data_IF_022152768102
#
_entry.id   IF_022152768102
#
_cell.length_a   1.000
_cell.length_b   1.000
_cell.length_c   1.000
_cell.angle_alpha   90.00
_cell.angle_beta   90.00
_cell.angle_gamma   90.00
#
_symmetry.space_group_name_H-M   'P 1'
#
loop_
_entity.id
_entity.type
_entity.pdbx_description
1 polymer ?
#
# COMPACT_ATOMS: atom_id res chain seq x y z
N UNK A 1 -7.32 -8.49 24.99
CA UNK A 1 -8.12 -9.72 23.99
C UNK A 1 -8.90 -9.03 22.79
N UNK A 2 -8.61 -9.22 21.79
CA UNK A 2 -8.62 -8.88 20.08
C UNK A 2 -10.22 -8.61 19.83
N UNK A 3 -10.27 -7.04 20.53
CA UNK A 3 -11.84 -6.36 20.04
C UNK A 3 -12.42 -6.09 18.72
N UNK A 4 -11.53 -6.53 17.51
CA UNK A 4 -12.10 -6.82 16.15
C UNK A 4 -12.39 -8.50 16.25
N UNK A 5 -12.02 -9.26 16.33
CA UNK A 5 -12.02 -10.70 16.26
C UNK A 5 -13.83 -10.45 17.28
N UNK A 6 -14.07 -10.16 18.40
CA UNK A 6 -15.40 -9.88 19.01
C UNK A 6 -16.53 -9.53 17.96
N UNK A 7 -15.72 -8.36 17.83
CA UNK A 7 -17.01 -7.57 16.45
C UNK A 7 -17.34 -8.52 15.40
N UNK A 8 -16.47 -9.06 14.81
CA UNK A 8 -16.68 -10.16 13.57
C UNK A 8 -17.65 -11.05 14.22
N UNK A 9 -17.19 -11.60 15.22
CA UNK A 9 -18.18 -12.79 16.33
C UNK A 9 -19.04 -12.23 16.47
N UNK A 10 -19.64 -11.28 16.75
CA UNK A 10 -21.41 -10.63 17.21
C UNK A 10 -22.18 -10.75 15.78
N UNK A 11 -21.64 -10.72 14.42
CA UNK A 11 -21.69 -10.55 13.22
C UNK A 11 -21.99 -12.31 12.50
N UNK A 12 -21.62 -12.72 13.84
CA UNK A 12 -21.41 -14.75 13.08
C UNK A 12 -20.11 -14.74 12.08
N UNK A 13 -19.65 -13.85 11.51
CA UNK A 13 -18.26 -13.79 10.52
C UNK A 13 -17.07 -14.59 10.76
N UNK A 14 -16.35 -15.50 10.10
CA UNK A 14 -15.44 -16.25 9.81
C UNK A 14 -14.67 -15.52 8.70
N UNK A 15 -13.65 -14.81 9.38
CA UNK A 15 -12.71 -14.36 8.14
C UNK A 15 -11.63 -15.26 7.96
N UNK A 16 -11.37 -15.94 6.79
CA UNK A 16 -10.47 -16.52 5.95
C UNK A 16 -9.75 -16.05 4.75
N UNK A 17 -9.10 -16.67 4.52
CA UNK A 17 -7.92 -16.46 3.16
C UNK A 17 -9.00 -17.14 2.32
N UNK A 18 -9.06 -16.65 0.98
CA UNK A 18 -9.01 -17.00 -0.23
C UNK A 18 -8.36 -17.43 -0.97
N UNK A 19 -8.28 -17.50 -2.64
CA UNK A 19 -7.49 -17.72 -3.11
C UNK A 19 -6.96 -16.90 -3.61
N UNK A 20 -5.30 -17.04 -3.24
CA UNK A 20 -4.14 -15.56 -3.09
C UNK A 20 -3.96 -15.02 -4.85
N UNK A 21 -4.69 -13.98 -4.96
CA UNK A 21 -4.11 -13.21 -6.22
C UNK A 21 -3.36 -12.56 -6.58
N UNK A 22 -2.63 -11.78 -5.37
CA UNK A 22 -1.82 -11.03 -5.25
C UNK A 22 -0.84 -11.22 -3.91
N UNK A 23 0.55 -11.18 -4.70
CA UNK A 23 1.65 -11.30 -3.99
C UNK A 23 2.10 -9.84 -3.57
N UNK A 24 1.80 -9.21 -2.64
CA UNK A 24 2.34 -7.78 -2.35
C UNK A 24 3.63 -8.22 -1.01
N UNK A 25 4.66 -7.22 -1.83
CA UNK A 25 6.02 -7.62 -1.30
C UNK A 25 6.95 -5.99 -1.35
N UNK A 26 7.13 -6.37 0.43
CA UNK A 26 7.84 -5.05 0.98
C UNK A 26 9.09 -4.99 1.19
N UNK A 27 9.69 -4.72 0.05
CA UNK A 27 11.23 -4.61 -0.22
C UNK A 27 12.11 -4.15 0.89
N UNK A 28 11.28 -3.86 2.09
CA UNK A 28 12.54 -2.97 3.07
C UNK A 28 11.58 -1.39 3.36
N UNK A 29 12.54 -0.69 4.37
CA UNK A 29 12.09 0.02 4.80
C UNK A 29 12.70 1.67 4.54
N UNK A 30 13.53 1.18 3.33
CA UNK A 30 14.62 2.68 3.05
C UNK A 30 13.31 3.80 2.22
N UNK A 31 12.86 5.17 2.47
CA UNK A 31 12.50 6.11 1.72
C UNK A 31 13.79 7.18 1.45
N UNK A 32 13.19 8.31 0.76
CA UNK A 32 13.77 9.38 1.03
C UNK A 32 12.88 10.66 1.69
N UNK A 33 11.75 10.03 2.10
CA UNK A 33 10.94 10.63 2.59
C UNK A 33 11.02 10.44 3.85
N UNK A 34 10.36 11.21 4.84
CA UNK A 34 9.97 11.26 6.67
C UNK A 34 8.89 11.77 7.04
N UNK A 35 7.45 10.80 6.06
CA UNK A 35 6.05 11.31 6.29
C UNK A 35 5.54 11.20 7.63
N UNK A 36 4.85 12.00 7.72
CA UNK A 36 4.36 11.82 9.39
C UNK A 36 3.45 10.18 9.86
N UNK A 37 2.27 10.34 8.75
CA UNK A 37 1.44 8.98 8.11
C UNK A 37 1.56 7.93 7.58
N UNK A 38 3.02 7.85 8.01
CA UNK A 38 3.98 6.58 7.33
C UNK A 38 3.38 5.46 8.35
N UNK A 39 2.90 4.46 7.72
CA UNK A 39 2.13 2.93 8.62
C UNK A 39 3.96 1.84 8.44
N UNK A 40 4.63 2.37 7.54
CA UNK A 40 5.77 1.52 7.17
C UNK A 40 6.50 2.08 8.71
N UNK A 41 6.84 2.89 9.07
CA UNK A 41 8.01 3.71 9.79
C UNK A 41 9.32 4.07 8.48
N UNK A 42 9.37 4.13 7.53
CA UNK A 42 10.13 4.30 6.73
C UNK A 42 10.82 5.28 6.31
N UNK A 43 12.08 5.71 5.97
CA UNK A 43 12.89 6.64 6.03
C UNK A 43 14.18 6.45 5.71
N UNK A 44 15.28 7.98 5.36
CA UNK A 44 16.13 7.60 4.81
C UNK A 44 17.18 7.17 5.16
N UNK A 45 17.11 6.72 7.09
CA UNK A 45 18.05 6.11 7.95
C UNK A 45 17.77 4.80 7.93
N UNK A 46 16.53 4.20 7.54
CA UNK A 46 16.20 3.11 8.09
C UNK A 46 16.30 1.66 6.58
N UNK A 47 18.05 1.66 6.42
CA UNK A 47 18.75 1.19 5.64
C UNK A 47 19.24 -0.43 5.77
N UNK A 48 18.69 -1.16 6.88
CA UNK A 48 18.60 -2.33 7.83
C UNK A 48 17.70 -3.19 6.82
N UNK A 49 16.35 -2.71 6.90
CA UNK A 49 15.47 -3.86 6.35
C UNK A 49 15.42 -3.04 4.93
N UNK A 50 16.58 -4.42 4.19
CA UNK A 50 16.83 -4.14 2.92
C UNK A 50 16.46 -5.17 2.06
N UNK A 51 15.88 -5.77 1.19
CA UNK A 51 15.83 -7.19 0.82
C UNK A 51 16.80 -7.59 -0.06
N UNK A 52 17.57 -8.69 0.30
CA UNK A 52 18.72 -8.94 -0.28
C UNK A 52 17.88 -9.90 -1.51
N UNK A 53 19.32 -10.10 -2.19
CA UNK A 53 19.11 -10.99 -4.00
C UNK A 53 18.52 -12.16 -3.35
N UNK A 54 18.91 -13.20 -2.11
CA UNK A 54 18.48 -14.19 -1.62
C UNK A 54 16.72 -14.38 -1.56
N UNK A 55 16.62 -13.51 -0.81
CA UNK A 55 14.63 -13.31 -0.70
C UNK A 55 14.14 -12.80 -1.61
N UNK A 56 14.98 -12.70 -2.83
CA UNK A 56 13.94 -11.89 -4.23
C UNK A 56 13.92 -13.74 -5.15
N UNK A 57 15.02 -14.07 -5.22
CA UNK A 57 15.16 -15.57 -5.84
C UNK A 57 13.80 -15.94 -4.96
N UNK A 58 14.16 -16.43 -3.96
CA UNK A 58 12.30 -17.11 -3.40
C UNK A 58 11.46 -16.44 -3.39
N UNK A 59 11.16 -15.29 -3.71
CA UNK A 59 9.52 -14.61 -4.15
C UNK A 59 9.77 -15.21 -5.62
N UNK A 60 11.18 -14.91 -6.51
CA UNK A 60 10.73 -15.29 -7.42
C UNK A 60 10.10 -16.65 -8.11
N UNK A 61 11.09 -17.74 -7.53
CA UNK A 61 10.36 -18.97 -7.20
C UNK A 61 9.17 -19.23 -6.69
N UNK A 62 8.61 -18.63 -6.14
CA UNK A 62 7.11 -18.48 -5.63
C UNK A 62 6.13 -18.33 -6.54
N UNK A 63 6.16 -17.17 -7.33
CA UNK A 63 5.76 -17.08 -8.44
C UNK A 63 5.36 -17.85 -9.39
N UNK A 64 6.30 -18.57 -9.70
CA UNK A 64 6.28 -19.76 -10.86
C UNK A 64 5.36 -21.48 -10.11
N UNK A 65 5.25 -20.77 -9.07
CA UNK A 65 4.34 -22.29 -8.86
C UNK A 65 3.02 -21.63 -8.30
N UNK A 66 2.72 -20.34 -7.45
CA UNK A 66 2.07 -19.86 -6.59
C UNK A 66 0.25 -19.50 -7.30
N UNK A 67 0.25 -19.57 -9.03
CA UNK A 67 -0.53 -19.15 -9.86
C UNK A 67 -1.71 -17.78 -9.31
N UNK A 68 -0.54 -17.17 -8.49
CA UNK A 68 -0.77 -15.21 -8.34
C UNK A 68 -1.15 -14.94 -10.25
N UNK A 69 -1.69 -13.30 -9.98
CA UNK A 69 -2.13 -13.12 -11.16
C UNK A 69 -1.02 -11.23 -10.90
N UNK A 70 -0.95 -10.67 -9.59
CA UNK A 70 -0.44 -9.83 -9.71
C UNK A 70 0.92 -9.66 -8.55
N UNK A 71 2.06 -8.79 -9.00
CA UNK A 71 3.05 -8.76 -8.11
C UNK A 71 2.49 -7.12 -7.52
N UNK A 72 2.36 -6.79 -6.35
CA UNK A 72 2.61 -5.39 -5.80
C UNK A 72 4.10 -4.65 -4.84
N UNK A 73 4.35 -4.42 -5.46
CA UNK A 73 5.56 -4.10 -4.66
C UNK A 73 5.29 -2.15 -3.43
N UNK A 74 5.85 -3.05 -2.81
CA UNK A 74 6.08 -1.61 -1.67
C UNK A 74 7.15 -1.41 -0.61
N UNK A 75 6.94 -0.65 0.37
CA UNK A 75 7.93 -0.59 1.34
C UNK A 75 7.74 0.85 1.93
N UNK A 76 9.09 1.12 1.94
CA UNK A 76 9.86 2.76 1.86
C UNK A 76 9.60 3.13 0.51
N UNK A 77 10.43 3.74 -0.43
CA UNK A 77 10.36 3.92 -1.69
C UNK A 77 10.87 3.05 -2.44
N UNK A 78 10.21 1.84 -2.69
CA UNK A 78 10.52 0.49 -2.84
C UNK A 78 11.71 0.42 -4.04
N UNK A 79 11.38 1.72 -5.09
CA UNK A 79 12.52 1.81 -5.99
C UNK A 79 14.01 1.96 -5.53
N UNK A 80 14.31 2.27 -4.41
CA UNK A 80 15.41 2.45 -3.43
C UNK A 80 16.32 0.79 -3.48
N UNK A 81 15.36 -0.09 -3.26
CA UNK A 81 15.64 -1.43 -3.83
C UNK A 81 16.89 -1.87 -4.53
N UNK A 82 17.70 -2.80 -4.42
CA UNK A 82 18.54 -3.05 -5.57
C UNK A 82 18.01 -4.01 -6.33
N UNK A 83 17.30 -4.81 -5.69
CA UNK A 83 15.92 -5.94 -6.40
C UNK A 83 15.06 -5.19 -7.03
N UNK A 84 14.47 -4.44 -7.03
CA UNK A 84 13.26 -3.71 -7.52
C UNK A 84 13.29 -3.75 -8.47
N UNK A 85 14.09 -3.56 -9.71
CA UNK A 85 14.36 -3.75 -11.35
C UNK A 85 13.92 -5.09 -11.82
N UNK A 86 15.02 -5.68 -10.53
CA UNK A 86 15.09 -7.74 -10.92
C UNK A 86 13.24 -7.90 -10.85
N UNK A 87 12.87 -7.71 -9.41
CA UNK A 87 11.57 -8.49 -9.28
C UNK A 87 10.65 -8.40 -10.06
N UNK A 88 10.70 -6.70 -10.92
CA UNK A 88 10.11 -6.16 -12.07
C UNK A 88 9.91 -7.14 -13.33
N UNK A 89 11.31 -7.09 -14.07
CA UNK A 89 11.58 -8.14 -14.93
C UNK A 89 11.41 -9.52 -15.16
N UNK A 90 11.13 -10.10 -14.01
CA UNK A 90 11.00 -11.61 -13.47
C UNK A 90 10.00 -11.84 -13.43
N UNK A 91 8.84 -10.75 -12.87
CA UNK A 91 7.07 -10.72 -12.57
C UNK A 91 6.49 -10.55 -14.10
N UNK A 92 7.46 -9.66 -14.90
CA UNK A 92 6.69 -9.32 -16.33
C UNK A 92 7.19 -10.68 -17.41
N UNK A 93 8.41 -11.33 -17.06
CA UNK A 93 8.54 -12.42 -18.14
C UNK A 93 7.45 -13.16 -17.55
N UNK A 94 7.10 -13.56 -16.65
CA UNK A 94 6.21 -14.45 -16.13
C UNK A 94 4.62 -13.95 -16.36
N UNK A 95 4.32 -12.66 -17.09
CA UNK A 95 3.19 -12.38 -17.90
C UNK A 95 2.18 -11.76 -16.68
N UNK A 96 2.79 -11.46 -15.38
CA UNK A 96 2.37 -11.19 -13.86
C UNK A 96 1.80 -9.27 -14.41
N UNK A 97 0.68 -9.00 -14.01
CA UNK A 97 0.60 -7.54 -13.80
C UNK A 97 1.81 -7.08 -12.47
N UNK A 98 1.72 -6.10 -12.22
CA UNK A 98 3.29 -5.09 -11.54
C UNK A 98 2.62 -3.84 -11.04
N UNK A 99 2.71 -4.02 -10.12
CA UNK A 99 1.88 -2.54 -9.28
C UNK A 99 3.26 -1.98 -8.28
N UNK A 100 3.77 -0.89 -8.91
CA UNK A 100 4.51 0.01 -8.27
C UNK A 100 4.27 1.15 -7.14
N UNK A 101 4.34 0.81 -5.76
CA UNK A 101 3.70 1.72 -4.90
C UNK A 101 4.53 3.28 -4.67
N UNK A 102 4.47 4.19 -5.68
CA UNK A 102 5.48 4.92 -5.57
C UNK A 102 5.23 6.48 -4.82
N UNK A 103 5.92 6.78 -4.02
CA UNK A 103 6.01 8.25 -3.57
C UNK A 103 6.11 9.39 -4.39
N UNK A 104 6.74 9.49 -5.55
CA UNK A 104 7.11 10.29 -6.77
C UNK A 104 8.38 11.11 -6.58
N UNK A 105 8.61 11.74 -5.20
CA UNK A 105 9.79 12.29 -5.07
C UNK A 105 11.12 11.31 -5.11
N UNK A 106 11.05 9.93 -5.28
CA UNK A 106 12.12 9.27 -5.60
C UNK A 106 12.74 9.45 -6.79
N UNK A 107 11.70 9.50 -7.93
CA UNK A 107 12.52 9.79 -9.13
C UNK A 107 13.61 11.46 -9.68
N UNK A 108 13.79 12.03 -8.31
CA UNK A 108 14.77 12.89 -8.30
C UNK A 108 15.96 12.76 -7.63
N UNK A 109 16.14 11.31 -6.76
CA UNK A 109 17.34 10.80 -6.48
C UNK A 109 18.22 10.29 -6.69
N UNK A 110 19.43 10.60 -6.49
CA UNK A 110 20.95 9.58 -7.35
C UNK A 110 20.61 8.64 -7.94
N UNK A 111 20.74 8.62 -9.21
CA UNK A 111 20.88 7.06 -9.60
C UNK A 111 19.15 6.56 -10.28
N UNK A 112 18.16 7.53 -10.13
CA UNK A 112 16.43 7.19 -10.54
C UNK A 112 16.04 7.71 -11.47
N UNK A 113 17.21 8.32 -12.63
CA UNK A 113 16.74 9.39 -13.78
C UNK A 113 16.31 8.52 -14.79
N UNK A 114 16.66 7.47 -14.35
CA UNK A 114 16.20 6.21 -15.78
C UNK A 114 15.07 5.61 -15.72
N UNK A 115 14.32 5.86 -13.74
CA UNK A 115 13.48 4.47 -13.34
C UNK A 115 11.98 4.85 -14.00
N UNK A 116 11.34 6.23 -14.46
CA UNK A 116 10.36 6.60 -15.17
C UNK A 116 10.33 5.21 -16.84
N UNK A 117 11.61 5.51 -17.42
CA UNK A 117 11.34 5.02 -18.90
C UNK A 117 11.76 4.05 -18.59
N UNK A 118 12.39 3.05 -17.35
CA UNK A 118 12.28 1.51 -17.09
C UNK A 118 10.67 1.60 -16.87
N UNK A 119 9.74 2.03 -15.63
CA UNK A 119 8.75 1.75 -15.53
C UNK A 119 7.66 1.38 -17.31
N UNK A 120 7.69 2.63 -17.54
CA UNK A 120 6.89 2.56 -19.06
C UNK A 120 7.32 0.91 -19.83
N UNK A 121 9.07 1.06 -20.03
CA UNK A 121 9.17 -0.25 -21.22
C UNK A 121 8.84 -1.42 -20.51
N UNK A 122 8.27 -1.60 -19.02
CA UNK A 122 7.74 -2.66 -18.29
C UNK A 122 6.43 -2.48 -18.44
N UNK A 123 5.79 -1.49 -18.67
CA UNK A 123 4.53 -1.35 -18.07
C UNK A 123 4.03 -1.92 -16.70
N UNK A 124 4.65 -1.01 -15.93
CA UNK A 124 4.13 -1.11 -14.47
C UNK A 124 3.10 -0.04 -14.22
N UNK A 125 2.13 -0.49 -13.46
CA UNK A 125 1.29 0.37 -12.73
C UNK A 125 1.75 1.38 -12.13
N UNK A 126 1.82 2.59 -12.03
CA UNK A 126 1.99 3.47 -10.71
C UNK A 126 1.00 3.66 -10.13
N UNK A 127 1.25 3.52 -8.77
CA UNK A 127 0.14 3.84 -7.63
C UNK A 127 0.73 4.88 -6.48
N UNK A 128 0.80 5.89 -7.16
CA UNK A 128 1.16 7.00 -6.77
C UNK A 128 0.84 7.73 -5.23
N UNK A 129 1.72 8.04 -4.08
CA UNK A 129 1.10 8.64 -3.28
C UNK A 129 0.88 10.16 -3.20
N UNK A 130 -0.23 10.69 -3.00
CA UNK A 130 -0.25 12.04 -3.05
C UNK A 130 -1.52 12.73 -2.39
N UNK A 131 -0.91 12.80 -1.24
CA UNK A 131 -2.67 13.06 -0.06
C UNK A 131 -3.17 14.28 0.10
N UNK A 132 -2.85 15.14 -0.65
CA UNK A 132 -3.55 16.32 -1.05
C UNK A 132 -3.75 16.83 -2.92
N UNK A 133 -4.31 17.69 -3.30
CA UNK A 133 -4.03 18.31 -4.48
C UNK A 133 -3.01 19.92 -3.88
N UNK A 134 -3.47 20.01 -2.70
CA UNK A 134 -2.73 21.64 -2.00
C UNK A 134 -1.49 21.12 -1.81
N UNK A 135 -0.62 22.00 -1.96
CA UNK A 135 0.87 22.20 -1.56
C UNK A 135 1.26 22.14 0.03
N UNK A 136 0.44 23.07 0.57
CA UNK A 136 0.36 23.20 2.07
C UNK A 136 0.34 21.72 2.80
N UNK A 137 -0.72 21.29 2.25
CA UNK A 137 -1.04 20.11 2.92
C UNK A 137 -0.20 18.80 2.60
N UNK A 138 0.11 18.80 1.70
CA UNK A 138 1.00 17.84 1.31
C UNK A 138 2.17 17.92 1.78
N UNK A 139 2.92 19.28 1.84
CA UNK A 139 3.84 19.64 2.89
C UNK A 139 3.72 19.67 4.18
N UNK A 140 2.91 20.06 4.78
CA UNK A 140 2.61 19.59 6.03
C UNK A 140 2.71 18.15 6.97
N UNK A 141 2.31 17.35 5.69
CA UNK A 141 2.02 15.50 5.62
C UNK A 141 3.35 15.22 5.55
N UNK A 142 4.20 15.13 4.16
CA UNK A 142 5.39 14.81 4.16
C UNK A 142 6.63 15.40 4.07
N UNK A 143 6.39 16.74 4.06
CA UNK A 143 7.80 17.71 4.34
C UNK A 143 8.00 18.65 3.16
N UNK A 144 8.40 19.80 3.86
CA UNK A 144 8.95 20.96 2.60
C UNK A 144 9.11 20.76 1.55
N UNK A 145 8.90 21.13 0.19
CA UNK A 145 8.77 21.04 -1.41
C UNK A 145 8.56 19.89 -2.02
N UNK A 146 7.57 18.50 -1.20
CA UNK A 146 7.47 17.64 -1.69
C UNK A 146 6.46 17.67 -2.54
N UNK A 147 5.45 18.58 -2.77
CA UNK A 147 4.32 18.56 -3.57
C UNK A 147 4.92 19.28 -4.75
N UNK A 148 6.11 19.84 -4.64
CA UNK A 148 6.15 20.66 -6.14
C UNK A 148 7.27 19.03 -6.99
N UNK A 149 7.86 18.81 -6.51
CA UNK A 149 8.83 17.49 -6.72
C UNK A 149 7.62 16.65 -7.53
N UNK A 150 6.60 16.43 -6.20
CA UNK A 150 5.33 15.24 -7.02
C UNK A 150 4.67 16.03 -8.12
N UNK A 151 4.31 17.08 -8.40
CA UNK A 151 3.70 17.79 -9.01
C UNK A 151 4.47 17.15 -10.88
N UNK A 152 5.87 17.82 -10.34
CA UNK A 152 7.04 17.51 -11.59
C UNK A 152 6.91 15.98 -12.43
N UNK A 153 6.92 15.57 -11.08
CA UNK A 153 7.20 13.73 -11.26
C UNK A 153 5.82 13.24 -11.88
N UNK A 154 4.53 13.51 -12.26
CA UNK A 154 3.53 13.52 -12.33
C UNK A 154 3.17 14.18 -13.88
N UNK A 155 3.86 14.76 -14.06
CA UNK A 155 4.07 15.79 -15.62
C UNK A 155 4.58 14.71 -16.19
N UNK A 156 5.99 14.21 -15.88
CA UNK A 156 7.04 13.66 -16.63
C UNK A 156 6.05 11.89 -16.83
N UNK A 157 5.90 11.96 -15.51
CA UNK A 157 4.89 10.21 -16.04
C UNK A 157 3.70 10.77 -16.94
N UNK A 158 2.91 11.68 -17.13
CA UNK A 158 1.82 11.87 -18.26
C UNK A 158 2.69 12.18 -19.84
N UNK A 159 3.67 13.08 -19.78
CA UNK A 159 4.33 13.14 -21.22
C UNK A 159 4.91 11.54 -21.73
N UNK A 160 5.58 10.78 -20.75
CA UNK A 160 5.02 9.37 -20.72
C UNK A 160 3.76 8.35 -21.28
N UNK A 161 3.20 8.98 -21.08
CA UNK A 161 1.83 8.14 -21.41
C UNK A 161 1.09 7.69 -20.45
N UNK A 162 1.77 7.79 -19.19
CA UNK A 162 1.26 7.31 -17.24
C UNK A 162 -0.59 8.20 -17.90
N UNK A 163 -1.47 7.25 -17.30
CA UNK A 163 -2.75 7.98 -16.79
C UNK A 163 -3.67 8.22 -18.52
N UNK A 164 -3.05 8.07 -19.69
CA UNK A 164 -3.41 8.54 -21.20
C UNK A 164 -3.11 6.86 -21.83
N UNK A 165 -2.24 6.08 -22.04
CA UNK A 165 -2.50 5.18 -22.05
C UNK A 165 -2.81 3.59 -21.90
N UNK A 166 -3.56 2.88 -22.16
CA UNK A 166 -4.27 1.97 -21.58
C UNK A 166 -3.28 0.71 -20.83
N UNK A 167 -2.03 0.47 -20.76
CA UNK A 167 -1.24 -0.34 -20.40
C UNK A 167 -0.27 0.87 -19.52
N UNK A 168 -0.61 1.81 -19.55
CA UNK A 168 0.36 2.58 -18.43
C UNK A 168 -0.88 3.39 -17.36
N UNK A 169 -0.91 2.57 -16.45
CA UNK A 169 -2.09 3.30 -15.13
C UNK A 169 -1.00 4.00 -14.65
N UNK A 170 -1.82 5.03 -14.45
CA UNK A 170 -1.76 6.21 -13.05
C UNK A 170 -2.90 6.06 -12.05
N UNK A 171 -2.80 5.69 -10.77
CA UNK A 171 -3.25 5.59 -9.56
C UNK A 171 -2.98 6.96 -8.78
N UNK A 172 -3.58 7.75 -8.21
CA UNK A 172 -3.55 8.86 -7.07
C UNK A 172 -4.06 7.98 -5.56
N UNK A 173 -3.18 8.59 -4.37
CA UNK A 173 -3.82 7.84 -3.35
C UNK A 173 -3.71 9.04 -2.79
N UNK A 174 -4.96 9.31 -1.73
CA UNK A 174 -5.26 10.03 -1.16
C UNK A 174 -5.36 9.78 0.64
N UNK A 175 -4.51 10.79 1.63
CA UNK A 175 -4.63 10.45 3.23
C UNK A 175 -4.95 11.16 3.67
N UNK A 176 -5.90 11.23 4.66
CA UNK A 176 -6.27 12.21 5.60
C UNK A 176 -5.46 13.01 6.51
N UNK A 177 -5.49 14.40 6.39
CA UNK A 177 -5.06 15.11 7.09
C UNK A 177 -5.02 15.14 8.76
N UNK A 178 -5.20 14.26 9.60
CA UNK A 178 -5.36 14.05 10.98
C UNK A 178 -6.36 13.08 11.08
N UNK A 179 -6.74 13.12 12.53
CA UNK A 179 -7.55 11.78 12.95
C UNK A 179 -9.31 11.54 12.45
N UNK A 180 -9.22 11.81 11.25
CA UNK A 180 -10.30 11.05 10.16
C UNK A 180 -10.75 10.35 9.10
N UNK A 181 -12.24 10.22 8.98
CA UNK A 181 -11.88 9.26 8.13
C UNK A 181 -12.21 10.07 6.66
N UNK A 182 -11.49 9.40 5.40
CA UNK A 182 -11.73 10.03 4.01
C UNK A 182 -13.06 10.59 4.16
N UNK A 183 -13.29 11.37 2.89
CA UNK A 183 -14.36 11.86 2.19
C UNK A 183 -14.53 10.21 1.41
N UNK A 184 -15.74 10.42 0.46
CA UNK A 184 -16.20 10.01 -0.16
C UNK A 184 -15.32 9.54 -1.76
N UNK A 185 -14.93 8.58 -2.08
CA UNK A 185 -13.53 8.54 -2.57
C UNK A 185 -14.17 9.12 -4.26
N UNK A 186 -15.12 8.71 -4.94
CA UNK A 186 -16.02 9.07 -6.18
C UNK A 186 -16.10 10.49 -6.26
N UNK A 187 -16.49 11.55 -5.50
CA UNK A 187 -16.52 12.47 -5.10
C UNK A 187 -15.19 13.41 -4.95
N UNK A 188 -14.10 12.56 -4.61
CA UNK A 188 -12.87 13.08 -3.93
C UNK A 188 -11.77 13.03 -5.32
N UNK A 189 -12.36 11.78 -6.03
CA UNK A 189 -11.72 12.10 -7.25
C UNK A 189 -12.03 12.80 -8.54
N UNK A 190 -12.94 12.83 -8.43
CA UNK A 190 -13.69 14.17 -9.41
C UNK A 190 -13.07 15.70 -8.92
N UNK A 191 -12.92 16.02 -7.96
CA UNK A 191 -11.99 17.29 -7.24
C UNK A 191 -10.43 17.17 -7.88
N UNK A 192 -9.70 16.08 -7.46
CA UNK A 192 -8.59 15.85 -7.78
C UNK A 192 -8.33 16.29 -9.12
N UNK A 193 -9.19 15.60 -10.12
CA UNK A 193 -8.72 15.30 -11.85
C UNK A 193 -9.25 16.54 -12.34
N UNK A 194 -10.57 17.68 -11.90
CA UNK A 194 -10.52 18.66 -12.09
C UNK A 194 -9.26 19.73 -11.57
N UNK A 195 -8.61 19.78 -10.40
CA UNK A 195 -8.10 20.64 -10.15
C UNK A 195 -6.55 20.53 -10.44
N UNK A 196 -5.75 19.36 -10.52
CA UNK A 196 -4.55 19.03 -11.11
C UNK A 196 -4.78 19.16 -12.75
N UNK A 197 -6.09 18.96 -13.18
CA UNK A 197 -5.82 19.48 -14.85
C UNK A 197 -5.57 20.57 -14.67
N UNK A 198 -6.84 22.05 -14.16
CA UNK A 198 -6.98 22.96 -14.21
C UNK A 198 -5.35 23.78 -13.95
N UNK A 199 -5.12 23.47 -12.55
CA UNK A 199 -3.95 24.12 -12.46
C UNK A 199 -2.64 23.46 -12.87
N UNK A 200 -2.31 22.24 -13.67
CA UNK A 200 -1.01 21.61 -13.50
C UNK A 200 -0.76 20.91 -14.96
N UNK A 201 -2.43 20.45 -15.52
CA UNK A 201 -2.30 19.90 -17.05
C UNK A 201 -2.57 18.33 -16.52
N UNK A 202 -2.08 17.71 -15.16
CA UNK A 202 -2.19 16.45 -15.09
C UNK A 202 -3.50 15.37 -15.35
N UNK A 203 -3.47 14.45 -15.72
CA UNK A 203 -4.26 13.74 -15.77
C UNK A 203 -3.94 12.66 -14.56
N UNK A 204 -5.18 11.28 -14.38
CA UNK A 204 -4.88 10.07 -13.77
C UNK A 204 -6.09 9.17 -14.21
N UNK A 205 -5.90 7.96 -13.58
CA UNK A 205 -7.19 6.97 -14.15
C UNK A 205 -7.99 6.56 -12.89
N UNK A 206 -7.49 6.34 -11.38
CA UNK A 206 -8.59 6.46 -10.54
C UNK A 206 -7.92 7.00 -9.02
N UNK A 207 -8.67 7.35 -8.25
CA UNK A 207 -8.10 7.92 -6.80
C UNK A 207 -8.73 7.08 -5.76
N UNK A 208 -7.48 6.36 -4.65
CA UNK A 208 -7.99 5.98 -4.06
C UNK A 208 -7.57 6.33 -2.63
N UNK A 209 -8.51 6.63 -1.30
CA UNK A 209 -8.86 7.24 -0.24
C UNK A 209 -8.44 6.14 0.52
N UNK A 210 -7.19 6.60 1.75
CA UNK A 210 -7.17 5.27 2.43
C UNK A 210 -7.10 6.05 4.47
N UNK A 211 -7.41 5.13 4.79
CA UNK A 211 -7.69 5.63 6.41
C UNK A 211 -6.04 5.43 6.58
N UNK A 212 -5.95 6.36 7.63
CA UNK A 212 -4.65 6.53 8.43
C UNK A 212 -4.82 5.28 9.49
N UNK A 213 -3.50 4.79 9.36
CA UNK A 213 -3.41 3.39 10.26
C UNK A 213 -2.70 3.72 11.68
N UNK A 214 -3.75 2.98 12.79
CA UNK A 214 -3.31 3.49 13.91
C UNK A 214 -2.13 2.62 14.31
N UNK A 215 -0.98 2.45 13.75
CA UNK A 215 0.32 2.06 14.13
C UNK A 215 1.45 2.67 13.77
N UNK A 216 3.12 2.22 13.96
CA UNK A 216 4.07 3.22 13.75
C UNK A 216 4.20 4.41 14.07
N UNK A 217 4.32 5.26 13.00
CA UNK A 217 4.60 6.78 13.05
C UNK A 217 3.57 7.36 13.10
N UNK A 218 2.12 6.75 12.52
CA UNK A 218 1.23 7.54 13.10
C UNK A 218 0.37 7.51 14.16
N UNK A 219 0.69 6.45 14.80
CA UNK A 219 0.23 5.90 16.29
C UNK A 219 0.88 7.20 17.23
N UNK A 220 2.54 7.05 16.88
CA UNK A 220 3.33 8.01 17.83
C UNK A 220 2.86 9.25 17.93
N UNK A 221 2.56 10.34 16.55
CA UNK A 221 2.13 11.14 16.37
C UNK A 221 0.84 11.19 16.96
N UNK A 222 -0.10 10.68 17.16
CA UNK A 222 -1.58 10.54 17.80
C UNK A 222 -1.41 10.73 19.45
N UNK A 223 -0.41 10.08 19.57
CA UNK A 223 -0.44 9.73 21.03
C UNK A 223 0.36 11.21 21.51
N UNK A 224 1.08 11.56 20.78
CA UNK A 224 2.29 13.24 21.35
C UNK A 224 1.19 14.27 21.24
N UNK A 225 -0.15 14.39 20.38
CA UNK A 225 -1.06 15.18 20.37
C UNK A 225 -2.42 15.01 21.27
N UNK A 226 -2.39 13.47 21.70
CA UNK A 226 -3.44 13.04 22.69
C UNK A 226 -4.95 12.82 21.85
N UNK A 227 -4.45 12.55 20.69
CA UNK A 227 -5.64 12.39 20.12
C UNK A 227 -5.51 10.60 19.51
N UNK A 228 -4.76 9.45 19.79
CA UNK A 228 -5.02 8.60 19.95
C UNK A 228 -6.35 7.67 20.35
N UNK A 229 -6.56 8.05 21.78
CA UNK A 229 -8.06 7.21 21.70
C UNK A 229 -9.42 7.63 21.13
N UNK A 230 -9.71 8.92 20.90
CA UNK A 230 -10.44 9.61 20.28
C UNK A 230 -10.80 8.79 18.61
N UNK A 231 -9.32 9.03 17.90
CA UNK A 231 -9.17 8.29 17.08
C UNK A 231 -9.98 7.01 16.71
N UNK A 232 -9.41 6.23 17.82
CA UNK A 232 -9.29 4.82 18.12
C UNK A 232 -11.03 4.65 18.03
N UNK A 233 -11.50 5.41 18.99
CA UNK A 233 -13.26 5.18 19.12
C UNK A 233 -13.70 5.92 17.91
N UNK A 234 -13.29 6.72 17.09
CA UNK A 234 -13.77 6.74 15.60
C UNK A 234 -14.00 5.86 14.58
N UNK A 235 -12.32 4.97 14.72
CA UNK A 235 -12.29 3.59 13.78
C UNK A 235 -13.76 2.76 14.35
N UNK A 236 -13.87 2.19 15.95
CA UNK A 236 -14.63 0.99 16.25
C UNK A 236 -15.78 1.66 15.94
N UNK A 237 -16.04 2.84 16.05
CA UNK A 237 -17.98 3.09 15.46
C UNK A 237 -18.45 3.31 14.87
N UNK A 238 -17.36 3.73 13.60
CA UNK A 238 -17.03 3.72 12.29
C UNK A 238 -17.26 2.47 11.45
N UNK A 239 -17.18 0.81 12.30
CA UNK A 239 -17.27 -0.20 12.17
C UNK A 239 -18.16 -0.26 10.97
N UNK A 240 -18.06 -0.78 9.10
CA UNK A 240 -19.19 -1.04 8.43
C UNK A 240 -18.79 -2.85 8.13
N UNK A 241 -20.01 -3.43 8.50
CA UNK A 241 -19.82 -4.59 7.77
C UNK A 241 -19.90 -4.67 5.96
N UNK A 242 -20.18 -4.29 5.66
CA UNK A 242 -20.23 -4.36 4.37
C UNK A 242 -18.68 -4.54 3.09
N UNK A 243 -17.68 -4.16 4.48
CA UNK A 243 -16.11 -3.54 4.19
C UNK A 243 -15.74 -5.19 4.04
N UNK A 244 -15.96 -6.17 4.93
CA UNK A 244 -15.45 -6.97 5.39
C UNK A 244 -15.11 -8.04 4.52
N UNK A 245 -16.14 -8.51 3.35
CA UNK A 245 -15.51 -9.31 2.67
C UNK A 245 -14.77 -8.92 1.42
N UNK A 246 -14.54 -7.70 0.85
CA UNK A 246 -13.24 -6.49 0.50
C UNK A 246 -12.38 -7.01 0.94
N UNK A 247 -11.92 -6.92 2.19
CA UNK A 247 -10.65 -6.70 2.70
C UNK A 247 -9.79 -7.15 1.84
N UNK A 248 -8.29 -6.59 1.76
CA UNK A 248 -7.32 -6.97 0.90
C UNK A 248 -6.85 -8.05 1.46
N UNK A 249 -7.08 -8.36 2.97
CA UNK A 249 -5.93 -9.78 3.58
C UNK A 249 -7.22 -10.95 3.29
N UNK A 250 -8.00 -11.34 2.36
CA UNK A 250 -8.44 -12.23 2.21
C UNK A 250 -7.90 -12.91 0.74
N UNK A 251 -7.05 -12.06 -0.34
CA UNK A 251 -6.82 -12.69 -1.30
C UNK A 251 -5.00 -12.11 -1.50
N UNK A 252 -4.41 -11.12 -0.62
CA UNK A 252 -3.04 -10.95 -0.81
C UNK A 252 -2.66 -11.44 0.23
N UNK A 253 -1.18 -12.06 0.05
CA UNK A 253 -0.55 -12.44 0.72
C UNK A 253 0.92 -11.40 0.87
N UNK A 254 1.21 -11.22 2.29
CA UNK A 254 1.63 -10.41 2.07
C UNK A 254 3.50 -10.63 2.73
N UNK A 255 4.70 -10.79 1.78
CA UNK A 255 5.77 -11.19 1.87
C UNK A 255 7.11 -9.80 2.76
N UNK A 256 7.70 -10.13 3.48
CA UNK A 256 8.67 -8.83 4.23
C UNK A 256 9.71 -8.78 3.83
N UNK A 257 10.71 -8.04 3.62
CA UNK A 257 12.27 -7.89 3.12
C UNK A 257 13.28 -8.98 3.06
N UNK A 258 12.26 -9.95 4.83
CA UNK A 258 13.36 -11.21 4.79
C UNK A 258 12.65 -12.43 4.26
N UNK A 259 11.59 -12.15 3.80
CA UNK A 259 10.78 -13.56 3.15
C UNK A 259 9.91 -13.97 4.69
N UNK A 260 9.73 -13.38 5.41
CA UNK A 260 8.29 -14.02 6.51
C UNK A 260 7.15 -13.16 5.79
N UNK A 261 6.19 -14.26 6.07
CA UNK A 261 4.66 -13.87 5.48
C UNK A 261 3.91 -13.81 6.50
N UNK A 262 3.01 -12.44 6.01
CA UNK A 262 1.80 -11.82 6.90
C UNK A 262 0.82 -11.98 6.42
N UNK A 263 -0.50 -11.65 7.19
CA UNK A 263 -1.61 -11.79 5.77
C UNK A 263 -2.17 -10.70 5.52
N UNK A 264 -1.35 -9.41 5.69
CA UNK A 264 -1.01 -8.20 4.96
C UNK A 264 0.01 -7.42 5.80
N UNK A 265 0.21 -5.84 4.65
CA UNK A 265 0.80 -5.07 5.16
C UNK A 265 1.21 -4.42 6.69
N UNK A 266 -0.07 -4.57 7.35
CA UNK A 266 -0.03 -3.79 8.54
C UNK A 266 0.30 -5.61 9.26
N UNK A 267 -0.20 -5.95 8.97
CA UNK A 267 0.35 -7.39 10.30
C UNK A 267 1.95 -7.40 10.02
N UNK A 268 2.04 -7.23 8.92
CA UNK A 268 3.70 -7.06 8.85
C UNK A 268 4.22 -6.25 9.59
N UNK A 269 3.93 -5.14 9.38
CA UNK A 269 4.75 -3.42 10.33
C UNK A 269 4.21 -4.02 12.26
N UNK A 270 2.88 -4.74 12.17
CA UNK A 270 2.72 -5.29 13.94
C UNK A 270 3.70 -6.47 14.12
N UNK A 271 4.23 -7.27 13.54
CA UNK A 271 5.15 -8.47 13.62
C UNK A 271 4.17 -9.84 13.74
N UNK A 272 3.15 -9.64 13.35
CA UNK A 272 1.73 -10.78 13.61
C UNK A 272 2.24 -11.56 12.35
N UNK A 273 3.31 -12.42 12.25
CA UNK A 273 3.83 -12.97 11.32
C UNK A 273 3.36 -14.69 11.68
N UNK A 274 2.97 -14.88 10.05
CA UNK A 274 1.66 -15.94 10.24
C UNK A 274 2.45 -17.39 10.90
N UNK A 275 1.78 -18.61 11.22
CA UNK A 275 2.21 -19.68 11.78
C UNK A 275 1.48 -20.86 11.47
N UNK A 276 2.34 -21.99 11.34
CA UNK A 276 1.68 -23.24 11.69
C UNK A 276 2.82 -24.34 12.25
N UNK A 277 2.56 -24.38 13.22
CA UNK A 277 3.54 -25.05 14.69
C UNK A 277 4.89 -24.15 14.56
N UNK A 278 5.33 -23.34 13.44
CA UNK A 278 6.71 -22.21 13.44
C UNK A 278 6.32 -21.36 12.40
N UNK A 279 6.95 -20.28 12.77
CA UNK A 279 7.23 -19.05 12.04
C UNK A 279 7.12 -18.92 10.36
N UNK A 280 6.84 -18.97 9.66
CA UNK A 280 6.25 -18.80 7.80
C UNK A 280 7.20 -17.88 7.55
N UNK A 281 8.22 -18.63 6.22
CA UNK A 281 8.41 -17.94 5.50
C UNK A 281 8.28 -17.89 4.04
N UNK A 282 7.76 -17.70 2.87
CA UNK A 282 7.87 -17.95 1.61
C UNK A 282 8.66 -19.51 1.33
N UNK A 283 9.41 -19.66 1.58
CA UNK A 283 10.02 -20.99 1.52
C UNK A 283 8.83 -22.37 1.86
N UNK A 284 8.26 -21.60 2.63
CA UNK A 284 7.51 -22.75 3.59
C UNK A 284 6.17 -23.48 3.55
N UNK A 285 6.01 -23.07 2.51
CA UNK A 285 4.10 -23.07 1.88
C UNK A 285 3.74 -22.32 0.59
N UNK A 286 2.88 -23.44 -0.02
CA UNK A 286 2.46 -22.89 -1.20
C UNK A 286 1.27 -21.88 -1.15
N UNK A 287 0.95 -21.13 -2.11
CA UNK A 287 -0.22 -19.97 -2.05
C UNK A 287 -1.22 -21.14 -1.55
N UNK A 288 -1.75 -22.17 -2.42
CA UNK A 288 -2.89 -23.09 -2.51
C UNK A 288 -3.52 -23.80 -1.11
N UNK A 289 -1.98 -23.43 -0.16
CA UNK A 289 -2.33 -24.43 1.12
C UNK A 289 -3.13 -23.22 2.10
N UNK A 290 -2.71 -21.86 1.76
CA UNK A 290 -3.27 -20.84 2.34
C UNK A 290 -5.07 -20.55 2.16
N UNK A 291 -5.68 -21.46 1.12
CA UNK A 291 -6.89 -21.28 1.42
C UNK A 291 -7.79 -21.73 2.30
N UNK A 292 -8.84 -20.94 3.01
CA UNK A 292 -9.59 -21.15 4.43
C UNK A 292 -8.61 -21.30 5.12
N UNK A 293 -7.19 -20.49 5.60
CA UNK A 293 -6.62 -20.37 6.67
C UNK A 293 -7.63 -18.88 7.36
N UNK A 294 -7.43 -19.01 8.79
CA UNK A 294 -7.92 -17.88 9.67
C UNK A 294 -6.74 -16.92 9.18
N UNK A 295 -7.54 -15.56 9.51
CA UNK A 295 -6.78 -14.27 9.31
C UNK A 295 -6.19 -14.05 10.55
N UNK A 296 -4.91 -13.45 10.99
CA UNK A 296 -4.53 -12.61 11.69
C UNK A 296 -5.49 -11.13 12.10
N UNK A 297 -6.13 -11.11 13.02
CA UNK A 297 -6.85 -10.26 13.40
C UNK A 297 -5.65 -8.92 14.52
N UNK A 298 -6.54 -7.78 14.78
CA UNK A 298 -6.28 -6.97 16.04
C UNK A 298 -7.10 -6.02 15.20
N UNK A 299 -6.53 -4.98 16.16
CA UNK A 299 -7.49 -3.23 16.26
C UNK A 299 -7.07 -2.90 15.04
N UNK A 300 -5.85 -2.73 14.89
CA UNK A 300 -5.68 -2.03 13.19
C UNK A 300 -6.64 -2.67 12.42
N UNK A 301 -7.71 -3.98 12.26
CA UNK A 301 -8.48 -3.68 11.34
C UNK A 301 -9.70 -3.05 10.78
N UNK A 302 -9.87 -2.45 12.30
CA UNK A 302 -10.65 -1.51 12.86
C UNK A 302 -10.94 -0.10 11.18
N UNK A 303 -9.42 0.00 11.35
CA UNK A 303 -9.30 1.16 10.08
C UNK A 303 -9.12 0.44 8.89
N UNK A 304 -9.05 -0.63 8.15
CA UNK A 304 -9.56 -0.87 7.06
C UNK A 304 -10.93 -1.57 6.53
N UNK A 305 -12.10 -1.77 8.02
CA UNK A 305 -13.49 -1.95 8.06
C UNK A 305 -14.00 -0.34 8.29
N UNK A 306 -13.44 0.96 8.51
CA UNK A 306 -14.66 1.92 9.26
C UNK A 306 -14.72 2.69 8.02
N UNK A 307 -15.69 2.93 7.99
CA UNK A 307 -16.88 3.50 6.83
C UNK A 307 -16.86 3.27 5.58
N UNK A 308 -16.00 3.75 4.09
CA UNK A 308 -16.04 2.97 3.10
C UNK A 308 -15.20 1.94 2.98
N UNK A 309 -14.46 1.26 4.09
CA UNK A 309 -13.48 0.86 4.22
C UNK A 309 -12.18 1.20 3.25
N UNK A 310 -11.02 0.69 3.88
CA UNK A 310 -9.48 0.95 2.97
C UNK A 310 -8.65 -0.05 3.02
N UNK A 311 -8.24 -0.10 1.58
CA UNK A 311 -7.43 -1.55 1.54
C UNK A 311 -6.30 -0.38 0.54
N UNK A 312 -5.47 -0.93 -0.17
CA UNK A 312 -4.41 -0.59 -0.96
C UNK A 312 -4.75 -0.56 -2.31
N UNK A 313 -6.39 -0.87 -2.63
CA UNK A 313 -6.83 -0.71 -3.64
C UNK A 313 -8.43 0.61 -3.74
N UNK A 314 -7.72 1.27 -2.58
CA UNK A 314 -9.02 2.17 -2.29
C UNK A 314 -10.66 1.59 -1.11
N UNK A 315 -11.40 2.02 -1.23
CA UNK A 315 -12.75 1.70 -0.70
C UNK A 315 -13.13 0.54 -1.10
N UNK A 316 -13.95 -0.27 -0.20
CA UNK A 316 -14.06 -1.52 -0.10
C UNK A 316 -15.93 -1.74 -0.16
N UNK A 317 -16.61 -0.55 -0.10
CA UNK A 317 -17.75 -1.01 -0.40
C UNK A 317 -18.06 -0.77 -1.74
N UNK A 318 -18.99 -1.83 -2.32
CA UNK A 318 -19.43 -1.80 -3.59
C UNK A 318 -20.04 -0.26 -4.00
N UNK A 319 -19.82 0.35 -5.13
CA UNK A 319 -20.61 1.00 -5.50
C UNK A 319 -22.32 0.70 -5.43
N UNK A 320 -23.14 1.67 -4.48
CA UNK A 320 -24.48 1.11 -4.58
C UNK A 320 -24.78 2.54 -5.78
#
# INVERSE_FOLDING_TARGET
MDRFKQKLAEYSIDLRKRKIEILQVNVGKLCNLTCVHCHVEAGPTNTRENMNRETAEAIVRFMDVSGVSTLDITGGAPELNPNFKYLIIEAKARNLRVIDRCNLTVFYEEGMSDLPDFLVRHQVDVVASLPCYQEQNVDKQRGNGTFHKSIEALKWLNELGYGKKKELSLNLVYNPIGPHLPPAQKKLEEDYKQKLYADFGIVFNQLYTITNMLITRYAKYLKAFNQYDSYTELLINSFNLSTVEGLMCVNTLSVGWDGRLYDCDFNQMLGMQMRNGKLLTITDISAKDLENWEILTGSHCFGCTAGAGSSCQGVLTKKS
#
